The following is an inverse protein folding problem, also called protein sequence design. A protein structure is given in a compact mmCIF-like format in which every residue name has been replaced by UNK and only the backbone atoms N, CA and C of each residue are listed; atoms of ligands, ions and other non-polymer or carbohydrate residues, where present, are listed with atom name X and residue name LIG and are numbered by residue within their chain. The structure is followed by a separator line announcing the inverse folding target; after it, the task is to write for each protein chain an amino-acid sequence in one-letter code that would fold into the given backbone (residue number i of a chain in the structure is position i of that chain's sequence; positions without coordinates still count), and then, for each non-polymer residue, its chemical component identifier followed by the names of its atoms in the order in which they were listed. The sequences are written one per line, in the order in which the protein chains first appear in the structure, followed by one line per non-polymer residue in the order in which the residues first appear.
data_IF_774308721562
#
_entry.id   IF_774308721562
#
_cell.length_a   1.000
_cell.length_b   1.000
_cell.length_c   1.000
_cell.angle_alpha   90.00
_cell.angle_beta   90.00
_cell.angle_gamma   90.00
#
_symmetry.space_group_name_H-M   'P 1'
#
loop_
_entity.id
_entity.type
_entity.pdbx_description
1 polymer ?
#
# COMPACT_ATOMS: atom_id res chain seq x y z
N UNK A 1 18.14 -6.59 14.28
CA UNK A 1 17.34 -5.44 14.43
C UNK A 1 16.19 -5.77 15.33
N UNK A 2 15.61 -4.94 15.84
CA UNK A 2 14.48 -5.13 17.09
C UNK A 2 13.55 -4.71 16.37
N UNK A 3 12.70 -5.95 16.89
CA UNK A 3 11.08 -5.74 16.14
C UNK A 3 10.16 -4.47 16.81
N UNK A 4 10.08 -3.91 15.65
CA UNK A 4 9.04 -2.05 16.29
C UNK A 4 7.84 -3.05 16.58
N UNK A 5 7.55 -2.47 17.73
CA UNK A 5 6.46 -2.70 18.08
C UNK A 5 5.07 -2.12 17.39
N UNK A 6 5.15 -0.47 16.94
CA UNK A 6 4.06 -0.49 16.13
C UNK A 6 4.10 -0.85 14.59
N UNK A 7 5.42 -1.56 13.96
CA UNK A 7 5.49 -1.61 12.76
C UNK A 7 5.06 -2.58 12.80
N UNK A 8 5.05 -3.80 13.60
CA UNK A 8 4.00 -5.09 13.75
C UNK A 8 2.64 -4.54 14.04
N UNK A 9 2.02 -4.09 14.49
CA UNK A 9 1.13 -3.15 14.75
C UNK A 9 0.15 -2.82 13.81
N UNK A 10 0.74 -2.01 12.91
CA UNK A 10 0.76 -1.12 11.54
C UNK A 10 0.49 -2.87 10.24
N UNK A 11 1.50 -3.73 10.17
CA UNK A 11 1.15 -4.82 9.69
C UNK A 11 -0.19 -5.73 9.89
N UNK A 12 -0.22 -5.96 10.97
CA UNK A 12 -1.37 -6.87 11.73
C UNK A 12 -2.87 -6.03 11.46
N UNK A 13 -2.74 -4.20 11.71
CA UNK A 13 -4.03 -3.94 11.19
C UNK A 13 -3.80 -3.93 9.36
N UNK A 14 -3.34 -3.96 8.88
CA UNK A 14 -2.96 -3.67 7.14
C UNK A 14 -4.27 -5.14 6.46
N UNK A 15 -3.16 -5.99 7.23
CA UNK A 15 -4.21 -7.59 6.88
C UNK A 15 -5.55 -7.39 7.34
N UNK A 16 -5.69 -7.23 8.61
CA UNK A 16 -7.42 -6.96 8.95
C UNK A 16 -7.71 -6.13 7.71
N UNK A 17 -7.56 -5.14 8.06
CA UNK A 17 -8.14 -3.83 6.98
C UNK A 17 -8.36 -4.71 5.39
N UNK A 18 -7.78 -4.80 4.91
CA UNK A 18 -7.26 -5.42 3.83
C UNK A 18 -8.21 -7.07 3.56
N UNK A 19 -7.91 -7.77 4.43
CA UNK A 19 -8.38 -9.52 4.13
C UNK A 19 -9.83 -9.21 4.56
N UNK A 20 -10.23 -8.40 5.64
CA UNK A 20 -12.19 -8.50 6.11
C UNK A 20 -12.47 -7.64 6.06
N UNK A 21 -12.03 -6.44 5.75
CA UNK A 21 -12.73 -4.70 5.90
C UNK A 21 -13.48 -4.60 4.20
N UNK A 22 -12.40 -4.79 3.43
CA UNK A 22 -12.32 -3.90 1.89
C UNK A 22 -12.61 -4.63 1.12
N UNK A 23 -13.35 -6.13 1.23
CA UNK A 23 -13.26 -6.94 0.40
C UNK A 23 -14.96 -6.51 0.10
N UNK A 24 -15.89 -6.01 0.77
CA UNK A 24 -17.34 -5.26 0.20
C UNK A 24 -16.91 -4.39 -0.22
N UNK A 25 -16.01 -3.30 -0.27
CA UNK A 25 -15.88 -2.11 -0.95
C UNK A 25 -15.51 -2.16 -2.47
N UNK A 26 -14.83 -3.14 -2.72
CA UNK A 26 -14.51 -3.94 -4.11
C UNK A 26 -15.37 -4.16 -5.16
N UNK A 27 -16.53 -4.45 -4.52
CA UNK A 27 -17.61 -4.94 -5.41
C UNK A 27 -18.43 -3.76 -6.10
N UNK A 28 -17.75 -2.44 -5.71
CA UNK A 28 -18.04 -1.25 -6.52
C UNK A 28 -17.45 -1.20 -7.93
N UNK A 29 -18.28 -0.59 -9.01
CA UNK A 29 -17.57 -0.84 -10.25
C UNK A 29 -16.56 0.28 -10.54
N UNK A 30 -16.43 1.40 -9.33
CA UNK A 30 -16.06 2.80 -9.73
C UNK A 30 -14.69 2.94 -9.05
N UNK A 31 -13.78 2.94 -9.76
CA UNK A 31 -12.23 3.21 -8.75
C UNK A 31 -12.22 4.34 -8.01
N UNK A 32 -12.37 5.21 -8.25
CA UNK A 32 -12.55 6.58 -7.29
C UNK A 32 -13.24 5.94 -5.66
N UNK A 33 -14.25 5.12 -5.86
CA UNK A 33 -14.83 4.88 -4.82
C UNK A 33 -14.33 3.82 -3.98
N UNK A 34 -13.58 2.97 -4.07
CA UNK A 34 -12.74 1.58 -3.55
C UNK A 34 -11.55 2.78 -2.93
N UNK A 35 -10.54 3.50 -3.57
CA UNK A 35 -9.60 4.24 -3.74
C UNK A 35 -10.17 5.75 -2.46
N UNK A 36 -10.95 6.06 -2.69
CA UNK A 36 -11.74 6.66 -1.50
C UNK A 36 -12.00 5.79 0.13
N UNK A 37 -12.33 5.19 -0.17
CA UNK A 37 -12.41 3.51 0.91
C UNK A 37 -11.28 3.39 1.48
N UNK A 38 -10.05 3.17 1.01
CA UNK A 38 -8.99 2.38 1.63
C UNK A 38 -8.33 3.99 1.87
N UNK A 39 -8.41 5.01 1.25
CA UNK A 39 -7.82 5.95 1.75
C UNK A 39 -7.72 6.48 3.07
N UNK A 40 -9.47 7.03 3.12
CA UNK A 40 -10.07 7.29 4.67
C UNK A 40 -9.65 6.55 5.64
N UNK A 41 -9.74 5.17 5.28
CA UNK A 41 -9.53 4.04 6.01
C UNK A 41 -8.42 4.10 7.33
N UNK A 42 -6.97 4.65 5.83
CA UNK A 42 -5.54 4.23 6.17
C UNK A 42 -5.79 5.54 7.21
N UNK A 43 -6.25 6.90 6.81
CA UNK A 43 -5.90 7.96 7.68
C UNK A 43 -6.51 8.03 8.81
N UNK A 44 -7.95 7.10 9.26
CA UNK A 44 -8.66 6.93 10.26
C UNK A 44 -7.09 6.49 11.15
N UNK A 45 -6.80 5.61 10.38
CA UNK A 45 -5.55 4.20 11.14
C UNK A 45 -4.41 5.33 11.19
N UNK A 46 -4.17 5.77 10.68
CA UNK A 46 -2.78 6.29 11.29
C UNK A 46 -2.95 7.81 12.28
N UNK A 47 -3.87 8.02 12.68
CA UNK A 47 -4.46 9.43 13.14
C UNK A 47 -4.61 8.15 14.74
N UNK A 48 -5.03 7.14 14.63
CA UNK A 48 -5.34 6.74 15.86
C UNK A 48 -3.88 6.04 16.62
N UNK A 49 -3.10 6.24 15.96
CA UNK A 49 -1.35 5.86 16.11
C UNK A 49 -0.53 6.75 16.09
N UNK A 50 -1.61 8.11 16.29
CA UNK A 50 -0.61 8.72 16.82
C UNK A 50 0.43 9.78 15.19
N UNK A 51 0.15 9.06 14.26
CA UNK A 51 0.73 9.85 12.69
C UNK A 51 0.08 10.73 12.09
N UNK A 52 0.87 11.74 11.77
CA UNK A 52 0.11 12.75 10.62
C UNK A 52 0.19 12.10 9.07
N UNK A 53 -1.34 12.28 8.42
CA UNK A 53 -1.60 11.38 6.98
C UNK A 53 -1.36 12.66 5.84
N UNK A 54 -0.45 12.44 4.86
CA UNK A 54 -0.99 13.00 3.53
C UNK A 54 -0.84 12.21 2.71
N UNK A 55 -2.18 12.46 1.97
CA UNK A 55 -2.62 12.33 0.46
C UNK A 55 -3.65 13.00 0.08
N UNK A 56 -4.27 12.92 -0.98
CA UNK A 56 -5.12 13.90 -1.62
C UNK A 56 -5.80 14.22 -0.59
N UNK A 57 -6.40 15.48 -0.86
CA UNK A 57 -7.15 16.37 0.34
C UNK A 57 -9.04 15.99 -0.17
N UNK A 58 -8.93 15.89 -1.84
CA UNK A 58 -10.23 15.90 -2.52
C UNK A 58 -10.61 14.09 -1.95
N UNK A 59 -9.93 13.37 -1.85
CA UNK A 59 -10.44 12.00 -1.48
C UNK A 59 -10.40 11.92 0.12
N UNK A 60 -9.50 12.35 0.93
CA UNK A 60 -9.58 12.14 2.47
C UNK A 60 -9.29 13.17 2.98
N UNK A 61 -10.75 14.19 3.19
CA UNK A 61 -10.69 15.88 3.42
C UNK A 61 -9.92 15.90 5.09
N UNK A 62 -9.64 14.76 5.58
CA UNK A 62 -8.92 14.61 7.04
C UNK A 62 -7.57 14.39 7.18
N UNK A 63 -6.70 14.43 5.87
CA UNK A 63 -5.28 14.27 6.07
C UNK A 63 -4.80 15.79 5.78
N UNK A 64 -3.81 15.99 7.05
CA UNK A 64 -2.97 16.98 7.26
C UNK A 64 -2.63 18.14 6.00
N UNK A 65 -1.90 16.88 5.14
CA UNK A 65 -1.33 17.45 4.06
C UNK A 65 -1.69 17.09 2.66
N UNK A 66 -1.53 17.22 1.44
CA UNK A 66 -1.49 16.55 -0.36
C UNK A 66 -0.58 15.50 -0.03
N UNK A 67 -1.16 14.99 -0.92
CA UNK A 67 -0.36 13.48 -1.68
C UNK A 67 1.00 13.96 -1.88
N UNK A 68 2.21 13.69 -2.31
CA UNK A 68 3.29 13.86 -2.96
C UNK A 68 3.72 12.74 -3.97
N UNK A 69 5.20 12.19 -3.79
CA UNK A 69 5.88 11.09 -4.43
C UNK A 69 4.66 9.93 -4.14
N UNK A 70 4.11 9.53 -3.18
CA UNK A 70 3.12 8.76 -2.69
C UNK A 70 1.77 8.83 -2.95
N UNK A 71 0.51 7.86 -3.32
CA UNK A 71 -0.65 8.07 -2.69
C UNK A 71 -0.86 8.37 -1.55
N UNK A 72 -0.30 7.71 -0.66
CA UNK A 72 -0.54 7.96 0.77
C UNK A 72 0.92 7.64 1.40
N UNK A 73 1.18 8.57 2.70
CA UNK A 73 2.28 8.83 3.32
C UNK A 73 2.21 8.53 4.74
N UNK A 74 2.47 8.23 6.12
CA UNK A 74 1.91 8.05 7.77
C UNK A 74 4.10 8.91 7.92
N UNK A 75 3.33 10.19 8.61
CA UNK A 75 4.68 10.94 9.68
C UNK A 75 4.15 10.67 10.71
N UNK A 76 5.44 10.26 11.55
CA UNK A 76 5.39 10.54 13.36
C UNK A 76 5.26 11.81 13.44
N UNK A 77 4.09 12.41 14.36
CA UNK A 77 4.28 13.14 14.97
C UNK A 77 4.21 14.26 15.82
N UNK A 78 5.81 13.93 16.35
CA UNK A 78 7.01 14.67 16.86
C UNK A 78 8.18 14.29 16.52
N UNK A 79 8.53 14.54 15.57
CA UNK A 79 9.65 14.58 15.10
C UNK A 79 9.99 16.47 14.27
N UNK A 80 10.57 17.15 15.40
CA UNK A 80 10.65 18.42 15.14
C UNK A 80 11.94 18.77 14.22
N UNK A 81 12.80 17.29 13.56
CA UNK A 81 13.71 17.07 13.07
C UNK A 81 13.70 17.30 12.04
N UNK A 82 14.79 17.45 10.59
CA UNK A 82 15.26 17.47 9.37
C UNK A 82 15.03 16.48 8.49
N UNK A 83 14.74 14.94 9.41
CA UNK A 83 14.24 13.99 9.17
C UNK A 83 13.36 13.59 9.51
N UNK A 84 12.18 13.18 8.54
CA UNK A 84 10.81 12.66 9.48
C UNK A 84 10.59 10.75 8.91
N UNK A 85 10.84 10.42 10.01
CA UNK A 85 10.28 9.03 10.46
C UNK A 85 9.03 8.61 9.20
N UNK A 86 9.43 7.55 8.59
CA UNK A 86 7.95 7.43 7.73
C UNK A 86 7.32 5.92 8.22
N UNK A 87 6.27 5.78 9.04
CA UNK A 87 6.22 4.88 9.27
C UNK A 87 5.40 3.84 8.60
N UNK A 88 4.74 4.35 7.35
CA UNK A 88 4.05 4.33 6.29
C UNK A 88 4.06 4.70 4.87
N UNK A 89 4.72 4.11 3.61
CA UNK A 89 4.31 4.64 2.67
C UNK A 89 3.56 3.73 1.58
N UNK A 90 2.69 4.24 0.84
CA UNK A 90 1.89 3.62 0.30
C UNK A 90 1.68 4.17 -1.41
N UNK A 91 1.60 2.94 -2.47
CA UNK A 91 1.30 3.18 -3.99
C UNK A 91 0.05 2.23 -4.53
N UNK A 92 -0.63 3.02 -5.14
CA UNK A 92 -2.08 2.21 -5.10
C UNK A 92 -2.49 2.43 -6.55
N UNK A 93 -2.42 0.96 -7.14
CA UNK A 93 -2.66 0.89 -8.85
C UNK A 93 -3.77 0.81 -9.24
N UNK A 94 -4.46 0.69 -10.11
CA UNK A 94 -5.67 -0.11 -10.71
C UNK A 94 -5.65 -0.53 -12.03
N UNK A 95 -5.85 -1.76 -12.59
CA UNK A 95 -6.04 -2.04 -13.73
C UNK A 95 -7.19 -3.47 -14.73
N UNK A 96 -7.92 -1.54 -15.23
CA UNK A 96 -8.89 -2.66 -15.87
C UNK A 96 -8.37 -2.99 -16.67
N UNK A 97 -8.12 -4.41 -17.29
CA UNK A 97 -7.51 -4.87 -18.67
C UNK A 97 -7.10 -4.54 -19.98
N UNK A 98 -6.11 -4.77 -20.01
CA UNK A 98 -5.18 -4.54 -21.47
C UNK A 98 -4.26 -3.90 -21.21
N UNK A 99 -4.15 -3.11 -20.40
CA UNK A 99 -2.75 -2.04 -20.51
C UNK A 99 -1.34 -2.77 -20.82
N UNK A 100 -0.75 -2.10 -22.11
CA UNK A 100 0.16 -2.75 -22.30
C UNK A 100 1.56 -2.85 -21.94
N UNK A 101 1.42 -1.37 -21.10
CA UNK A 101 2.20 -0.96 -19.62
C UNK A 101 2.43 -1.46 -18.38
N UNK A 102 1.30 -2.62 -18.26
CA UNK A 102 0.89 -3.33 -16.76
C UNK A 102 2.14 -3.32 -15.80
N UNK A 103 2.85 -4.31 -16.65
CA UNK A 103 4.22 -4.37 -16.06
C UNK A 103 5.04 -3.62 -15.53
N UNK A 104 5.22 -2.47 -16.60
CA UNK A 104 5.93 -1.08 -16.28
C UNK A 104 5.75 -0.68 -14.87
N UNK A 105 4.29 -0.05 -14.96
CA UNK A 105 3.74 0.33 -14.70
C UNK A 105 3.69 0.23 -12.91
N UNK A 106 3.56 -1.21 -12.62
CA UNK A 106 3.65 -2.08 -11.38
C UNK A 106 5.53 -1.65 -11.16
N UNK A 107 6.11 -1.77 -11.78
CA UNK A 107 7.50 -1.82 -11.87
C UNK A 107 8.18 -0.51 -11.49
N UNK A 108 7.53 0.56 -11.73
CA UNK A 108 7.91 2.41 -11.41
C UNK A 108 6.92 2.47 -10.12
N UNK A 109 5.98 1.94 -9.83
CA UNK A 109 5.09 1.82 -7.93
C UNK A 109 5.95 1.01 -6.93
N UNK A 110 6.75 -0.44 -7.35
CA UNK A 110 7.56 -1.28 -6.98
C UNK A 110 8.60 -0.74 -6.58
N UNK A 111 9.45 0.05 -7.22
CA UNK A 111 10.85 1.17 -7.57
C UNK A 111 10.60 2.16 -6.50
N UNK A 112 9.27 2.89 -6.74
CA UNK A 112 8.94 4.20 -5.57
C UNK A 112 9.09 3.89 -4.60
N UNK A 113 8.51 2.39 -4.20
CA UNK A 113 8.63 1.90 -2.82
C UNK A 113 9.66 1.55 -2.42
N UNK A 114 10.04 1.33 -2.86
CA UNK A 114 11.54 0.17 -2.81
C UNK A 114 12.63 1.47 -2.15
N UNK A 115 12.95 2.77 -2.89
CA UNK A 115 13.43 3.79 -2.39
C UNK A 115 12.83 4.53 -1.43
N UNK A 116 11.73 4.21 -1.01
CA UNK A 116 11.27 5.26 0.29
C UNK A 116 12.42 4.37 1.47
N UNK A 117 12.12 5.32 2.21
CA UNK A 117 13.39 5.03 3.56
C UNK A 117 12.02 5.08 4.92
N UNK A 118 11.02 3.93 5.03
CA UNK A 118 9.79 3.92 5.19
C UNK A 118 10.21 2.47 5.79
N UNK A 119 9.37 2.23 7.17
CA UNK A 119 9.43 1.35 8.45
C UNK A 119 8.76 -0.02 7.42
N UNK A 120 7.04 0.81 6.52
CA UNK A 120 6.62 -0.33 6.25
C UNK A 120 6.22 0.34 4.65
N UNK A 121 5.88 -0.56 3.93
CA UNK A 121 5.31 -0.58 2.33
C UNK A 121 4.77 -1.02 1.74
N UNK A 122 3.60 -0.54 1.78
CA UNK A 122 2.00 -1.34 0.83
C UNK A 122 2.38 -0.68 -0.35
N UNK A 123 1.91 -1.84 -1.27
CA UNK A 123 1.73 -1.57 -2.78
C UNK A 123 -0.33 -2.50 -2.60
N UNK A 124 -0.95 -1.46 -3.25
CA UNK A 124 -2.35 -1.69 -3.35
C UNK A 124 -2.72 -1.97 -4.74
N UNK A 125 -3.39 -3.06 -5.21
CA UNK A 125 -2.89 -3.36 -6.55
C UNK A 125 -4.41 -3.82 -6.78
N UNK A 126 -4.78 -3.62 -8.22
CA UNK A 126 -5.79 -4.14 -8.75
C UNK A 126 -5.07 -5.21 -10.37
N UNK A 127 -5.46 -6.71 -9.97
CA UNK A 127 -4.72 -7.32 -11.26
C UNK A 127 -5.50 -8.35 -12.00
N UNK A 128 -4.66 -9.61 -12.69
CA UNK A 128 -5.67 -10.34 -13.63
C UNK A 128 -5.34 -11.87 -12.94
N UNK A 129 -3.93 -12.06 -12.64
CA UNK A 129 -3.27 -13.10 -12.36
C UNK A 129 -2.48 -12.61 -10.88
N UNK A 130 -3.00 -13.18 -9.34
CA UNK A 130 -2.08 -12.55 -8.07
C UNK A 130 -0.71 -13.02 -8.34
N UNK A 131 -0.68 -14.51 -8.81
CA UNK A 131 0.56 -15.19 -7.98
C UNK A 131 1.65 -14.95 -9.29
N UNK A 132 1.17 -14.24 -10.82
CA UNK A 132 2.07 -14.20 -11.91
C UNK A 132 2.51 -12.60 -11.78
N UNK A 133 1.72 -11.85 -10.83
CA UNK A 133 1.76 -10.27 -10.38
C UNK A 133 2.81 -10.34 -8.83
N UNK A 134 2.57 -10.89 -7.99
CA UNK A 134 3.56 -11.72 -7.09
C UNK A 134 4.77 -11.50 -7.76
N UNK A 135 5.05 -12.65 -8.86
CA UNK A 135 6.19 -13.14 -9.19
C UNK A 135 7.18 -12.15 -9.76
N UNK A 136 6.15 -11.05 -10.47
CA UNK A 136 7.42 -9.97 -10.96
C UNK A 136 7.62 -9.13 -10.02
N UNK A 137 6.61 -8.95 -8.79
CA UNK A 137 7.20 -7.80 -7.77
C UNK A 137 8.41 -7.99 -6.94
N UNK A 138 8.22 -9.59 -6.95
CA UNK A 138 9.52 -10.15 -5.95
C UNK A 138 11.11 -10.12 -7.28
N UNK A 139 10.62 -10.38 -8.10
CA UNK A 139 11.36 -10.48 -8.84
C UNK A 139 12.78 -9.22 -9.18
N UNK A 140 10.81 -7.85 -8.85
CA UNK A 140 11.89 -6.79 -9.27
C UNK A 140 12.60 -6.20 -7.90
N UNK A 141 11.45 -6.72 -6.54
CA UNK A 141 12.50 -6.47 -5.36
C UNK A 141 14.05 -6.77 -5.51
N UNK A 142 14.43 -8.39 -5.79
CA UNK A 142 15.43 -9.15 -6.12
C UNK A 142 16.56 -8.30 -6.90
N UNK A 143 15.87 -7.94 -7.57
CA UNK A 143 17.02 -6.94 -8.84
C UNK A 143 17.58 -5.61 -8.51
N UNK A 144 16.60 -5.14 -7.06
CA UNK A 144 16.52 -3.97 -7.11
C UNK A 144 18.13 -3.98 -6.08
N UNK A 145 19.43 -3.01 -6.09
CA UNK A 145 20.66 -3.23 -5.47
C UNK A 145 20.40 -3.08 -4.11
N UNK A 146 19.38 -1.77 -3.62
CA UNK A 146 19.35 -1.31 -2.30
C UNK A 146 17.99 -2.09 -1.53
N UNK A 147 17.50 -3.01 -1.78
CA UNK A 147 17.01 -3.93 -1.22
C UNK A 147 17.58 -4.60 -0.25
N UNK A 148 17.02 -4.11 1.48
CA UNK A 148 18.21 -4.28 2.31
C UNK A 148 17.58 -5.33 3.58
N UNK A 149 18.19 -5.95 3.78
CA UNK A 149 17.57 -6.28 5.42
C UNK A 149 17.04 -5.34 6.15
N UNK A 150 15.44 -6.28 7.33
CA UNK A 150 14.68 -5.19 7.70
C UNK A 150 13.50 -4.72 6.64
N UNK A 151 13.95 -4.72 5.27
CA UNK A 151 12.66 -4.06 4.37
C UNK A 151 11.53 -4.62 4.76
N UNK A 152 10.26 -4.21 4.90
CA UNK A 152 8.92 -5.21 5.28
C UNK A 152 8.01 -4.34 4.31
N UNK A 153 7.52 -5.00 3.24
CA UNK A 153 6.56 -5.06 2.66
C UNK A 153 5.19 -5.69 2.56
N UNK A 154 3.83 -4.57 2.30
CA UNK A 154 2.41 -5.65 2.46
C UNK A 154 2.44 -5.33 0.98
N UNK A 155 1.72 -6.59 0.36
CA UNK A 155 1.03 -6.26 -1.11
C UNK A 155 -0.31 -6.74 -0.73
N UNK A 156 -1.30 -6.07 -1.01
CA UNK A 156 -2.58 -6.34 -0.83
C UNK A 156 -3.24 -6.33 -2.34
N UNK A 157 -3.18 -7.35 -3.57
CA UNK A 157 -3.50 -7.97 -4.25
C UNK A 157 -5.38 -8.11 -4.66
N UNK A 158 -5.49 -7.14 -5.69
CA UNK A 158 -7.01 -7.62 -5.49
C UNK A 158 -7.43 -8.97 -7.33
N UNK A 159 -7.75 -9.89 -7.10
CA UNK A 159 -7.45 -10.54 -8.64
C UNK A 159 -9.37 -10.01 -9.34
N UNK A 160 -9.70 -9.60 -10.68
CA UNK A 160 -10.54 -9.29 -11.33
C UNK A 160 -10.88 -10.29 -11.95
N UNK A 161 -10.28 -11.69 -12.54
CA UNK A 161 -10.13 -12.53 -12.80
C UNK A 161 -11.29 -14.07 -12.14
N UNK A 162 -11.18 -13.54 -11.28
CA UNK A 162 -12.21 -14.88 -10.58
C UNK A 162 -13.53 -14.60 -10.23
N UNK A 163 -14.37 -15.26 -9.92
CA UNK A 163 -15.44 -15.12 -10.10
C UNK A 163 -16.24 -13.51 -9.61
N UNK A 164 -16.85 -12.32 -10.36
CA UNK A 164 -17.38 -11.64 -9.35
C UNK A 164 -17.61 -11.80 -7.73
N UNK A 165 -18.47 -12.55 -7.34
CA UNK A 165 -18.64 -13.14 -6.31
C UNK A 165 -17.98 -14.34 -5.02
N UNK A 166 -16.51 -14.00 -5.87
CA UNK A 166 -15.51 -15.22 -5.36
C UNK A 166 -14.21 -14.10 -5.07
N UNK A 167 -13.90 -12.48 -5.69
CA UNK A 167 -13.27 -11.72 -5.83
C UNK A 167 -12.64 -11.17 -4.56
N UNK A 168 -11.72 -11.86 -3.90
CA UNK A 168 -11.31 -11.58 -2.57
C UNK A 168 -10.25 -10.46 -2.82
N UNK A 169 -9.82 -9.80 -1.89
CA UNK A 169 -8.30 -8.96 -1.88
C UNK A 169 -7.44 -10.15 -1.05
N UNK A 170 -6.08 -10.26 -1.63
CA UNK A 170 -5.26 -11.56 -0.82
C UNK A 170 -4.08 -10.17 -0.63
N UNK A 171 -3.60 -10.40 0.77
CA UNK A 171 -2.61 -9.88 1.24
C UNK A 171 -1.23 -10.95 1.63
N UNK A 172 -0.34 -10.22 0.98
CA UNK A 172 0.96 -10.68 1.12
C UNK A 172 1.77 -10.15 1.91
N UNK A 173 2.72 -11.04 2.95
CA UNK A 173 3.56 -9.95 3.77
C UNK A 173 4.89 -10.54 3.02
N UNK A 174 5.92 -9.65 3.22
CA UNK A 174 7.66 -9.97 2.54
C UNK A 174 8.35 -9.37 3.03
N UNK A 175 9.37 -9.91 3.63
CA UNK A 175 10.50 -9.17 4.67
C UNK A 175 11.68 -9.76 3.89
N UNK A 176 12.75 -8.96 3.93
CA UNK A 176 14.26 -9.50 3.82
C UNK A 176 15.23 -9.52 5.08
#
# INVERSE_FOLDING_TARGET
MQNNPITNAIEGQLIHTFGEYLNDFFHTTHFTHWRKGVLNTLCKYGHQLGCQVFTSKALCPQAEGEEWIYDLHWRAANESSRLVRLPLVMQMEDFQDQNPFFHAIITQSVLKLAHARADTRLLVLGCRDTQRTLDHIYNTLEQFEHYQAGDRYVFALWDFNINPHANKMQVFLHHR
#
